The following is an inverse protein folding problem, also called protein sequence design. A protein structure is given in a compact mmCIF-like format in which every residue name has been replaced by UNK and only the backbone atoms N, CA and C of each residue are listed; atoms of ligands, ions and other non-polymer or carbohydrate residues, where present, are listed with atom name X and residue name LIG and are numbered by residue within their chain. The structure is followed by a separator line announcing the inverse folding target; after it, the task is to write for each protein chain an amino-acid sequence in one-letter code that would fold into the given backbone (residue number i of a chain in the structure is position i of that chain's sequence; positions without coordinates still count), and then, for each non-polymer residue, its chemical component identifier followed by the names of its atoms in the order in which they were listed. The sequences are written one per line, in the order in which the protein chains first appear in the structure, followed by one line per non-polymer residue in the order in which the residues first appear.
data_IF_212510574514
#
_entry.id   IF_212510574514
#
_cell.length_a   1.000
_cell.length_b   1.000
_cell.length_c   1.000
_cell.angle_alpha   90.00
_cell.angle_beta   90.00
_cell.angle_gamma   90.00
#
_symmetry.space_group_name_H-M   'P 1'
#
loop_
_entity.id
_entity.type
_entity.pdbx_description
1 polymer ?
#
# COMPACT_ATOMS: atom_id res chain seq x y z
N UNK A 1 -11.66 4.70 64.90
CA UNK A 1 -10.49 4.88 63.87
C UNK A 1 -10.23 3.40 63.20
N UNK A 2 -11.28 2.95 62.48
CA UNK A 2 -11.01 1.88 61.82
C UNK A 2 -9.97 1.36 60.87
N UNK A 3 -9.29 0.84 61.78
CA UNK A 3 -8.16 -0.01 61.25
C UNK A 3 -7.84 -0.78 59.75
N UNK A 4 -8.12 -0.22 58.53
CA UNK A 4 -8.14 -0.06 57.14
C UNK A 4 -7.05 -1.79 57.37
N UNK A 5 -7.96 -2.86 57.19
CA UNK A 5 -6.94 -4.67 57.32
C UNK A 5 -6.08 -4.45 55.91
N UNK A 6 -4.67 -3.95 56.07
CA UNK A 6 -3.49 -3.81 55.09
C UNK A 6 -3.87 -5.41 54.29
N UNK A 7 -3.93 -6.89 54.99
CA UNK A 7 -4.25 -7.84 54.20
C UNK A 7 -5.13 -7.97 52.68
N UNK A 8 -6.47 -7.17 53.10
CA UNK A 8 -7.04 -6.70 51.74
C UNK A 8 -6.59 -5.75 50.83
N UNK A 9 -6.13 -4.67 51.22
CA UNK A 9 -5.63 -3.76 50.26
C UNK A 9 -3.94 -4.49 49.51
N UNK A 10 -3.72 -5.28 49.76
CA UNK A 10 -2.83 -6.10 49.11
C UNK A 10 -3.18 -7.10 47.63
N UNK A 11 -4.14 -7.41 48.71
CA UNK A 11 -4.95 -8.68 47.24
C UNK A 11 -5.58 -7.56 46.48
N UNK A 12 -6.14 -6.33 46.57
CA UNK A 12 -6.55 -5.36 45.73
C UNK A 12 -5.94 -4.92 44.81
N UNK A 13 -4.80 -4.67 45.25
CA UNK A 13 -3.68 -4.09 45.13
C UNK A 13 -3.04 -5.17 43.59
N UNK A 14 -3.32 -6.22 44.23
CA UNK A 14 -2.55 -7.36 43.52
C UNK A 14 -3.75 -7.90 41.91
N UNK A 15 -4.58 -7.51 42.35
CA UNK A 15 -6.17 -7.51 41.63
C UNK A 15 -5.86 -6.60 40.23
N UNK A 16 -5.70 -5.49 40.95
CA UNK A 16 -5.26 -4.10 39.81
C UNK A 16 -4.27 -4.33 38.61
N UNK A 17 -3.10 -5.29 39.11
CA UNK A 17 -1.95 -5.65 38.43
C UNK A 17 -2.37 -7.16 37.25
N UNK A 18 -3.03 -7.39 37.52
CA UNK A 18 -3.73 -8.61 36.52
C UNK A 18 -4.84 -7.74 35.37
N UNK A 19 -5.14 -6.81 35.64
CA UNK A 19 -5.65 -6.16 34.17
C UNK A 19 -4.74 -6.26 33.04
N UNK A 20 -5.16 -7.43 32.18
CA UNK A 20 -4.22 -7.38 30.82
C UNK A 20 -4.32 -6.14 29.88
N UNK A 21 -2.98 -5.20 29.83
CA UNK A 21 -3.20 -4.08 29.22
C UNK A 21 -3.94 -4.71 27.66
N UNK A 22 -5.07 -4.80 27.11
CA UNK A 22 -5.69 -5.09 26.18
C UNK A 22 -5.75 -3.67 25.41
N UNK A 23 -4.60 -3.75 24.26
CA UNK A 23 -4.89 -2.45 23.50
C UNK A 23 -5.98 -2.79 23.20
N UNK A 24 -6.82 -2.57 23.04
CA UNK A 24 -7.84 -1.85 22.25
C UNK A 24 -8.07 -1.91 20.18
N UNK A 25 -7.66 -2.78 19.70
CA UNK A 25 -7.18 -2.00 18.42
C UNK A 25 -8.89 -2.16 17.60
N UNK A 26 -9.30 -1.28 17.36
CA UNK A 26 -10.66 -0.67 16.82
C UNK A 26 -10.58 -0.80 14.91
N UNK A 27 -11.06 -1.87 14.45
CA UNK A 27 -11.53 -1.87 12.99
C UNK A 27 -11.82 -0.75 12.43
N UNK A 28 -11.50 0.16 11.61
CA UNK A 28 -11.64 1.00 10.90
C UNK A 28 -12.44 0.74 9.25
N UNK A 29 -11.94 -0.18 8.89
CA UNK A 29 -12.10 -0.71 7.34
C UNK A 29 -11.64 -2.22 6.96
N UNK A 30 -12.35 -2.83 5.90
CA UNK A 30 -11.84 -3.98 5.42
C UNK A 30 -11.45 -3.81 3.76
N UNK A 31 -10.70 -4.31 3.41
CA UNK A 31 -10.56 -4.06 1.82
C UNK A 31 -9.91 -5.43 1.30
N UNK A 32 -10.85 -5.89 0.59
CA UNK A 32 -10.59 -7.04 -0.50
C UNK A 32 -9.72 -6.33 -1.95
N UNK A 33 -8.64 -6.75 -2.13
CA UNK A 33 -7.95 -6.68 -3.32
C UNK A 33 -7.29 -7.83 -4.34
N UNK A 34 -8.29 -7.43 -5.43
CA UNK A 34 -7.35 -8.60 -6.51
C UNK A 34 -6.42 -8.20 -7.50
N UNK A 35 -5.42 -8.59 -7.56
CA UNK A 35 -4.14 -8.17 -8.69
C UNK A 35 -4.05 -9.15 -9.48
N UNK A 36 -3.78 -8.62 -11.00
CA UNK A 36 -3.30 -10.02 -11.90
C UNK A 36 -2.06 -8.81 -12.26
N UNK A 37 -0.97 -9.34 -13.03
CA UNK A 37 0.26 -8.90 -13.85
C UNK A 37 0.42 -9.53 -14.68
N UNK A 38 0.18 -9.28 -15.77
CA UNK A 38 0.77 -9.78 -17.45
C UNK A 38 1.42 -9.00 -17.55
N UNK A 39 2.39 -9.64 -18.74
CA UNK A 39 3.64 -8.91 -19.53
C UNK A 39 4.18 -9.67 -20.43
N UNK A 40 5.40 -9.47 -20.75
CA UNK A 40 6.52 -10.34 -21.90
C UNK A 40 7.50 -10.76 -21.65
N UNK A 41 8.37 -11.98 -21.74
CA UNK A 41 9.54 -12.49 -20.93
C UNK A 41 10.00 -13.22 -22.58
N UNK A 42 11.09 -12.55 -22.67
CA UNK A 42 11.78 -12.77 -24.05
C UNK A 42 12.72 -13.96 -23.73
N UNK A 43 13.54 -14.75 -24.53
CA UNK A 43 14.43 -15.89 -23.63
C UNK A 43 16.12 -15.26 -25.33
N UNK A 44 16.91 -14.57 -24.38
CA UNK A 44 17.94 -14.09 -25.60
C UNK A 44 19.33 -15.09 -25.56
N UNK A 45 18.90 -15.54 -25.62
CA UNK A 45 19.82 -17.53 -25.29
C UNK A 45 19.76 -17.88 -26.51
N UNK A 46 20.66 -18.56 -26.93
CA UNK A 46 20.56 -19.60 -28.11
C UNK A 46 20.49 -21.29 -28.11
N UNK A 47 19.83 -21.04 -26.55
CA UNK A 47 18.94 -22.37 -26.23
C UNK A 47 17.98 -22.23 -25.75
N UNK A 48 17.11 -23.52 -25.37
CA UNK A 48 16.00 -23.05 -24.73
C UNK A 48 16.02 -22.80 -23.42
N UNK A 49 15.41 -22.34 -22.38
CA UNK A 49 15.38 -22.36 -21.01
C UNK A 49 14.35 -22.39 -19.93
N UNK A 50 14.47 -22.82 -18.96
CA UNK A 50 13.26 -23.36 -18.00
C UNK A 50 12.98 -22.26 -16.92
N UNK A 51 11.90 -21.86 -17.27
CA UNK A 51 11.76 -20.99 -16.13
C UNK A 51 10.63 -21.32 -15.37
N UNK A 52 10.83 -21.16 -13.78
CA UNK A 52 11.03 -21.80 -12.41
C UNK A 52 9.64 -20.81 -11.89
N UNK A 53 8.06 -21.69 -11.79
CA UNK A 53 7.12 -20.33 -11.25
C UNK A 53 7.10 -20.31 -9.53
N UNK A 54 7.26 -19.46 -8.97
CA UNK A 54 7.29 -18.84 -7.54
C UNK A 54 5.88 -19.16 -6.79
N UNK A 55 5.59 -20.24 -6.05
CA UNK A 55 4.28 -20.27 -5.06
C UNK A 55 3.87 -18.85 -4.67
N UNK A 56 5.17 -17.84 -4.45
CA UNK A 56 4.60 -16.80 -3.69
C UNK A 56 5.02 -15.79 -4.07
N UNK A 57 4.53 -14.23 -4.11
CA UNK A 57 5.35 -12.83 -4.20
C UNK A 57 5.28 -12.17 -3.19
N UNK A 58 6.96 -12.22 -3.05
CA UNK A 58 7.39 -10.85 -2.12
C UNK A 58 7.05 -9.71 -2.55
N UNK A 59 6.30 -8.95 -1.55
CA UNK A 59 6.05 -7.32 -1.99
C UNK A 59 7.45 -6.58 -0.90
N UNK A 60 7.78 -5.36 -1.62
CA UNK A 60 8.46 -4.14 -1.41
C UNK A 60 7.36 -3.28 -0.19
N UNK A 61 7.72 -3.58 0.97
CA UNK A 61 7.15 -2.48 1.60
C UNK A 61 7.42 -1.19 1.58
N UNK A 62 6.36 -0.26 1.90
CA UNK A 62 6.64 1.27 1.17
C UNK A 62 6.18 2.36 2.22
N UNK A 63 6.90 2.74 3.37
CA UNK A 63 6.12 3.63 4.08
C UNK A 63 6.23 5.05 3.16
N UNK A 64 4.92 5.63 3.45
CA UNK A 64 4.39 6.94 2.81
C UNK A 64 5.00 8.11 3.71
N UNK A 65 4.69 9.20 3.80
CA UNK A 65 4.80 10.32 4.92
C UNK A 65 3.48 10.67 5.12
N UNK A 66 3.37 10.57 6.17
CA UNK A 66 1.67 11.38 7.14
C UNK A 66 1.84 12.63 7.34
N UNK A 67 0.27 12.92 8.03
CA UNK A 67 0.39 14.12 8.84
C UNK A 67 0.16 14.03 10.55
N UNK A 68 0.74 15.09 11.18
CA UNK A 68 0.61 14.64 12.58
C UNK A 68 -0.78 14.84 12.77
N UNK A 69 -1.23 15.67 12.08
CA UNK A 69 -3.08 15.93 12.18
C UNK A 69 -3.61 15.01 11.64
N UNK A 70 -3.36 13.57 11.02
CA UNK A 70 -4.41 12.53 10.57
C UNK A 70 -4.11 11.50 11.52
N UNK A 71 -5.38 10.86 11.86
CA UNK A 71 -5.13 9.68 12.99
C UNK A 71 -4.37 8.23 11.78
N UNK A 72 -3.25 7.68 12.24
CA UNK A 72 -2.39 6.48 11.50
C UNK A 72 -3.52 5.22 11.68
N UNK A 73 -3.60 4.94 10.36
CA UNK A 73 -4.27 3.51 10.34
C UNK A 73 -2.75 2.45 9.69
N UNK A 74 -3.10 1.53 10.54
CA UNK A 74 -2.51 0.13 10.50
C UNK A 74 -3.28 -0.79 9.50
N UNK A 75 -2.38 -2.53 9.21
CA UNK A 75 -3.07 -2.89 8.90
C UNK A 75 -3.32 -4.35 10.36
N UNK A 76 -4.28 -4.28 10.86
CA UNK A 76 -4.95 -5.13 12.05
C UNK A 76 -4.21 -6.40 11.84
N UNK A 77 -3.98 -7.18 12.85
CA UNK A 77 -3.72 -8.71 13.18
C UNK A 77 -4.73 -9.52 12.92
N UNK A 78 -4.53 -10.55 12.15
CA UNK A 78 -5.48 -11.45 12.26
C UNK A 78 -4.82 -12.56 13.44
N UNK A 79 -4.96 -12.85 14.52
CA UNK A 79 -4.77 -13.28 15.80
C UNK A 79 -3.62 -14.34 15.97
N UNK A 80 -2.68 -14.47 14.53
CA UNK A 80 -1.19 -15.48 14.74
C UNK A 80 -0.63 -14.48 14.08
N UNK A 81 0.90 -14.31 14.34
CA UNK A 81 2.31 -14.27 14.27
C UNK A 81 2.10 -12.76 13.65
N UNK A 82 3.31 -12.27 13.67
CA UNK A 82 4.12 -10.48 14.47
C UNK A 82 4.02 -9.67 13.33
N UNK A 83 4.10 -10.39 12.04
CA UNK A 83 4.45 -9.66 10.83
C UNK A 83 3.05 -9.35 9.85
N UNK A 84 2.46 -8.51 9.74
CA UNK A 84 2.40 -7.94 8.18
C UNK A 84 2.55 -9.34 6.93
N UNK A 85 1.85 -10.00 6.45
CA UNK A 85 1.97 -10.72 5.27
C UNK A 85 2.84 -9.98 4.35
N UNK A 86 4.00 -10.52 3.93
CA UNK A 86 5.17 -9.73 2.97
C UNK A 86 4.76 -10.31 1.80
N UNK A 87 4.54 -11.36 1.51
CA UNK A 87 3.94 -12.28 0.50
C UNK A 87 2.30 -12.64 0.50
N UNK A 88 2.22 -13.00 -0.77
CA UNK A 88 1.05 -13.48 -0.95
C UNK A 88 1.07 -14.40 -2.01
N UNK A 89 0.06 -15.50 -1.73
CA UNK A 89 0.29 -16.87 -2.25
C UNK A 89 -0.36 -16.56 -4.45
N UNK A 90 0.55 -17.15 -5.14
CA UNK A 90 0.43 -16.38 -6.75
C UNK A 90 -0.26 -17.76 -7.43
N UNK A 91 -1.32 -17.56 -8.38
CA UNK A 91 -1.33 -18.39 -9.49
C UNK A 91 -0.92 -18.32 -10.50
N UNK A 92 -0.56 -18.60 -11.34
CA UNK A 92 0.62 -18.61 -12.53
C UNK A 92 -0.43 -19.46 -13.97
N UNK A 93 -1.29 -18.64 -14.44
CA UNK A 93 -1.70 -19.21 -16.09
C UNK A 93 -0.89 -19.20 -16.80
N UNK A 94 -0.53 -20.31 -17.20
CA UNK A 94 0.41 -20.73 -18.22
C UNK A 94 0.51 -22.17 -18.91
N UNK A 95 0.38 -21.88 -20.02
CA UNK A 95 0.38 -23.18 -21.07
C UNK A 95 1.66 -22.91 -22.04
N UNK A 96 2.58 -24.44 -22.50
CA UNK A 96 2.40 -25.64 -21.77
C UNK A 96 3.14 -25.09 -20.40
N UNK A 97 2.52 -25.70 -19.64
CA UNK A 97 3.16 -25.95 -17.61
C UNK A 97 4.01 -27.69 -17.94
N UNK A 98 4.82 -27.38 -17.56
CA UNK A 98 6.27 -28.59 -17.31
C UNK A 98 6.77 -28.39 -16.39
N UNK A 99 7.74 -29.60 -15.85
CA UNK A 99 8.28 -30.02 -14.58
C UNK A 99 9.49 -30.20 -14.94
N UNK A 100 10.56 -29.10 -14.19
CA UNK A 100 12.09 -30.05 -14.34
C UNK A 100 12.75 -29.53 -12.95
N UNK A 101 13.20 -31.04 -12.34
CA UNK A 101 14.01 -31.10 -11.04
C UNK A 101 12.99 -31.16 -9.80
N UNK A 102 11.63 -31.18 -10.06
CA UNK A 102 10.57 -31.16 -9.22
C UNK A 102 9.86 -30.16 -9.24
N UNK A 103 10.42 -28.77 -10.16
CA UNK A 103 10.03 -27.35 -9.96
C UNK A 103 9.13 -27.58 -10.92
N UNK A 104 8.19 -26.89 -11.01
CA UNK A 104 7.13 -26.28 -11.80
C UNK A 104 7.39 -25.15 -12.40
N UNK A 105 7.27 -25.48 -13.65
CA UNK A 105 7.42 -24.02 -14.42
C UNK A 105 7.30 -24.27 -16.28
N UNK A 106 8.35 -23.72 -17.18
CA UNK A 106 7.70 -23.66 -18.39
C UNK A 106 8.97 -23.55 -19.13
N UNK A 107 9.13 -24.14 -20.58
CA UNK A 107 10.36 -23.75 -21.60
C UNK A 107 9.70 -22.65 -22.32
N UNK A 108 10.87 -21.33 -22.57
CA UNK A 108 10.87 -21.07 -23.51
C UNK A 108 11.91 -21.02 -24.34
N UNK A 109 11.96 -21.59 -25.98
CA UNK A 109 12.74 -21.42 -26.70
C UNK A 109 13.43 -20.38 -26.97
N UNK A 110 15.01 -20.45 -28.10
CA UNK A 110 15.51 -19.56 -28.19
C UNK A 110 15.27 -18.38 -28.46
N UNK A 111 15.52 -17.19 -28.37
CA UNK A 111 14.94 -15.72 -29.22
C UNK A 111 13.62 -15.91 -29.14
N UNK A 112 12.63 -16.30 -28.24
CA UNK A 112 11.18 -16.75 -28.55
C UNK A 112 10.68 -15.61 -27.29
N UNK A 113 9.40 -15.02 -27.35
CA UNK A 113 8.80 -14.30 -26.07
C UNK A 113 7.89 -14.95 -25.64
N UNK A 114 7.48 -15.48 -24.52
CA UNK A 114 5.98 -15.77 -23.76
C UNK A 114 5.42 -15.21 -22.97
N UNK A 115 4.20 -14.72 -23.36
CA UNK A 115 3.43 -14.34 -22.52
C UNK A 115 3.25 -14.87 -20.99
N UNK A 116 3.05 -13.82 -19.84
CA UNK A 116 3.12 -14.76 -18.17
C UNK A 116 1.74 -13.88 -18.16
N UNK A 117 1.06 -14.60 -17.13
CA UNK A 117 -0.22 -13.93 -16.64
C UNK A 117 -0.03 -14.78 -14.84
N UNK A 118 0.05 -13.67 -13.92
CA UNK A 118 -0.18 -14.43 -12.87
C UNK A 118 -1.11 -13.16 -12.03
N UNK A 119 -1.68 -14.11 -10.93
CA UNK A 119 -2.99 -13.24 -9.67
C UNK A 119 -2.98 -13.72 -8.76
N UNK A 120 -3.10 -12.43 -7.50
CA UNK A 120 -3.63 -12.91 -6.32
C UNK A 120 -4.11 -12.82 -5.84
N UNK A 121 -4.87 -12.89 -4.92
CA UNK A 121 -6.13 -11.95 -3.52
C UNK A 121 -5.70 -11.88 -2.68
N UNK A 122 -5.71 -10.29 -1.95
CA UNK A 122 -5.90 -10.48 -0.37
C UNK A 122 -6.88 -9.63 0.14
N UNK A 123 -7.00 -10.11 1.69
CA UNK A 123 -7.57 -9.31 2.34
C UNK A 123 -7.13 -8.30 3.69
N UNK A 124 -7.18 -6.44 3.56
CA UNK A 124 -6.25 -6.12 4.59
C UNK A 124 -7.47 -5.52 5.20
N UNK A 125 -7.31 -5.54 6.96
CA UNK A 125 -7.99 -4.82 7.80
C UNK A 125 -7.21 -3.71 8.61
N UNK A 126 -7.91 -2.48 7.90
CA UNK A 126 -7.69 -1.27 8.68
C UNK A 126 -8.03 -1.09 10.13
N UNK A 127 -6.73 -0.97 11.19
CA UNK A 127 -7.59 -0.84 12.46
C UNK A 127 -6.71 0.42 12.82
N UNK A 128 -6.70 0.99 13.83
CA UNK A 128 -6.10 2.02 14.96
C UNK A 128 -6.41 1.83 16.04
N UNK A 129 -5.04 1.66 16.60
CA UNK A 129 -4.71 1.87 17.80
C UNK A 129 -5.32 2.58 18.94
N UNK A 130 -6.33 2.27 19.60
CA UNK A 130 -6.79 3.29 20.88
C UNK A 130 -5.37 3.16 22.05
N UNK A 131 -4.42 4.76 21.55
CA UNK A 131 -3.79 4.80 22.48
C UNK A 131 -4.46 4.73 23.76
N UNK A 132 -4.35 3.51 24.98
CA UNK A 132 -4.68 3.60 26.33
C UNK A 132 -4.12 4.69 27.43
N UNK A 133 -2.89 5.35 26.98
CA UNK A 133 -2.33 6.15 27.51
C UNK A 133 -2.65 7.66 28.05
N UNK A 134 -3.98 7.51 27.48
CA UNK A 134 -4.92 8.41 28.63
C UNK A 134 -6.22 8.42 29.77
N UNK A 135 -5.30 7.29 29.98
CA UNK A 135 -5.83 7.15 31.52
C UNK A 135 -6.01 8.35 31.92
N UNK A 136 -6.81 8.92 32.60
CA UNK A 136 -7.50 10.31 33.84
C UNK A 136 -7.27 11.69 33.22
N UNK A 137 -7.97 12.36 32.39
CA UNK A 137 -8.86 13.19 32.94
C UNK A 137 -9.72 14.01 31.58
N UNK A 138 -10.99 14.49 32.09
CA UNK A 138 -11.37 14.95 31.37
C UNK A 138 -10.55 16.06 30.02
N UNK A 139 -10.14 15.75 29.55
CA UNK A 139 -9.27 15.89 28.41
C UNK A 139 -10.43 17.41 27.42
N UNK A 140 -10.35 18.25 28.78
CA UNK A 140 -10.87 19.84 28.39
C UNK A 140 -10.20 19.89 26.63
N UNK A 141 -10.64 19.89 25.49
CA UNK A 141 -10.21 20.34 24.15
C UNK A 141 -10.24 22.07 24.32
N UNK A 142 -9.19 22.66 25.19
CA UNK A 142 -9.68 23.44 25.59
C UNK A 142 -9.54 24.93 24.09
N UNK A 143 -8.67 24.06 23.24
CA UNK A 143 -8.17 24.80 22.03
C UNK A 143 -8.69 24.27 20.56
N UNK A 144 -9.43 24.56 19.41
CA UNK A 144 -9.74 24.43 18.19
C UNK A 144 -8.19 23.65 17.91
N UNK A 145 -8.62 22.25 17.31
CA UNK A 145 -7.76 21.67 17.13
C UNK A 145 -8.12 21.47 15.36
N UNK A 146 -7.09 21.34 14.44
CA UNK A 146 -7.22 20.53 13.09
C UNK A 146 -7.25 19.05 12.95
N UNK A 147 -7.91 18.53 12.90
CA UNK A 147 -8.88 16.97 12.66
C UNK A 147 -8.77 16.99 10.96
N UNK A 148 -7.45 15.77 10.85
CA UNK A 148 -7.32 15.78 9.37
C UNK A 148 -7.91 13.80 8.78
N UNK A 149 -7.96 13.50 7.73
CA UNK A 149 -8.82 11.74 7.59
C UNK A 149 -8.00 11.32 8.45
N UNK A 150 -8.25 9.87 8.29
CA UNK A 150 -7.76 8.64 8.68
C UNK A 150 -6.87 8.04 7.33
N UNK A 151 -5.52 8.30 7.58
CA UNK A 151 -4.55 7.73 6.53
C UNK A 151 -3.92 6.37 6.73
N UNK A 152 -3.86 5.80 5.76
CA UNK A 152 -3.20 4.35 6.03
C UNK A 152 -1.73 4.71 4.78
N UNK A 153 -0.91 4.66 5.42
CA UNK A 153 0.80 5.63 4.89
C UNK A 153 1.49 4.65 4.46
N UNK A 154 0.91 3.46 4.40
CA UNK A 154 1.88 2.23 3.29
C UNK A 154 1.20 1.72 2.30
N UNK A 155 2.18 1.52 1.42
CA UNK A 155 1.94 0.24 -0.27
C UNK A 155 2.82 -0.46 -0.35
N UNK A 156 2.51 -1.71 -1.07
CA UNK A 156 3.24 -2.79 -1.36
C UNK A 156 3.76 -2.44 -3.09
N UNK A 157 5.14 -2.69 -3.17
CA UNK A 157 5.62 -2.64 -4.03
C UNK A 157 5.87 -4.16 -4.98
N UNK A 158 5.24 -4.16 -5.95
CA UNK A 158 5.64 -5.26 -7.15
C UNK A 158 7.33 -5.20 -7.88
N UNK A 159 8.47 -5.81 -7.66
CA UNK A 159 9.37 -5.66 -8.44
C UNK A 159 9.79 -6.28 -9.33
N UNK A 160 9.96 -6.68 -10.35
CA UNK A 160 9.76 -7.53 -12.04
C UNK A 160 11.11 -7.89 -11.35
N UNK A 161 12.18 -7.21 -11.16
CA UNK A 161 13.67 -7.64 -10.89
C UNK A 161 13.99 -8.53 -9.64
N UNK A 162 12.44 -8.74 -8.50
CA UNK A 162 12.63 -9.45 -7.95
C UNK A 162 12.00 -11.12 -8.05
N UNK A 163 11.27 -10.25 -8.45
CA UNK A 163 10.19 -11.87 -9.15
C UNK A 163 10.88 -12.75 -10.23
N UNK A 164 11.55 -11.70 -11.07
CA UNK A 164 12.28 -12.43 -12.31
C UNK A 164 13.90 -12.09 -12.24
N UNK A 165 14.78 -12.81 -11.32
CA UNK A 165 15.78 -12.28 -10.94
C UNK A 165 17.27 -12.30 -12.14
N UNK A 166 16.53 -13.53 -12.92
CA UNK A 166 17.23 -13.62 -14.19
C UNK A 166 17.22 -12.23 -14.99
N UNK A 167 16.17 -11.56 -14.99
CA UNK A 167 16.39 -10.26 -15.73
C UNK A 167 17.44 -8.89 -15.27
N UNK A 168 17.85 -9.31 -14.08
CA UNK A 168 19.30 -8.32 -13.97
C UNK A 168 20.41 -8.90 -14.31
N UNK A 169 20.64 -10.02 -14.62
CA UNK A 169 22.43 -11.06 -15.51
C UNK A 169 22.22 -11.36 -15.89
N UNK A 170 21.00 -11.78 -16.42
CA UNK A 170 21.06 -13.03 -17.36
C UNK A 170 20.49 -12.25 -19.15
N UNK A 171 20.62 -13.06 -20.10
CA UNK A 171 19.82 -13.02 -21.30
C UNK A 171 18.37 -13.01 -21.46
N UNK A 172 18.02 -12.86 -20.16
CA UNK A 172 16.25 -12.81 -20.30
C UNK A 172 15.76 -11.27 -20.02
N UNK A 173 15.30 -10.84 -21.42
CA UNK A 173 14.43 -9.29 -21.54
C UNK A 173 12.89 -9.60 -21.10
N UNK A 174 12.12 -8.64 -20.17
CA UNK A 174 11.43 -8.29 -19.95
C UNK A 174 10.52 -7.01 -20.43
N UNK A 175 9.49 -7.07 -21.10
CA UNK A 175 8.60 -5.88 -21.53
C UNK A 175 7.07 -6.10 -21.62
N UNK A 176 6.50 -4.98 -21.69
CA UNK A 176 4.93 -4.69 -21.85
C UNK A 176 4.35 -5.54 -20.60
N UNK A 177 4.76 -4.87 -19.21
CA UNK A 177 4.41 -5.65 -17.73
C UNK A 177 3.09 -4.44 -17.78
N UNK A 178 1.72 -5.14 -17.50
CA UNK A 178 0.09 -4.68 -17.13
C UNK A 178 0.46 -5.04 -15.47
N UNK A 179 0.38 -4.33 -14.90
CA UNK A 179 -0.80 -4.54 -13.56
C UNK A 179 -2.04 -3.70 -13.01
N UNK A 180 -2.69 -5.21 -13.47
CA UNK A 180 -4.15 -4.64 -13.21
C UNK A 180 -4.84 -4.89 -11.84
N UNK A 181 -5.41 -3.77 -11.21
CA UNK A 181 -5.86 -4.00 -9.58
C UNK A 181 -7.25 -3.80 -9.53
N UNK A 182 -7.91 -4.55 -8.59
CA UNK A 182 -9.26 -4.00 -8.47
C UNK A 182 -9.52 -4.40 -7.12
N UNK A 183 -10.79 -4.06 -6.73
CA UNK A 183 -11.09 -4.24 -5.05
C UNK A 183 -12.44 -3.17 -4.38
N UNK A 184 -12.31 -3.14 -2.88
CA UNK A 184 -13.34 -2.93 -2.53
C UNK A 184 -12.92 -2.14 -1.33
N UNK A 185 -13.26 -1.06 -0.50
CA UNK A 185 -13.37 -1.19 0.77
C UNK A 185 -14.36 -0.62 1.47
N UNK A 186 -14.71 -1.31 2.56
CA UNK A 186 -15.70 -1.40 3.42
C UNK A 186 -15.51 -0.77 4.89
N UNK A 187 -15.89 0.35 4.96
CA UNK A 187 -15.86 0.58 5.80
C UNK A 187 -16.99 0.46 7.21
N UNK A 188 -16.28 0.08 8.55
CA UNK A 188 -16.84 0.47 9.88
C UNK A 188 -17.79 1.24 10.38
N UNK A 189 -18.88 0.79 11.21
CA UNK A 189 -19.71 2.12 12.14
C UNK A 189 -18.63 2.51 13.12
N UNK A 190 -17.27 3.57 12.90
CA UNK A 190 -16.62 3.98 13.83
C UNK A 190 -16.65 5.76 13.71
N UNK A 191 -15.95 6.10 14.78
CA UNK A 191 -16.11 7.65 14.13
C UNK A 191 -15.30 8.26 13.26
N UNK A 192 -14.41 7.36 13.02
CA UNK A 192 -13.56 7.85 10.91
C UNK A 192 -14.77 8.29 10.59
N UNK A 193 -14.65 9.33 9.86
CA UNK A 193 -15.78 9.78 8.44
C UNK A 193 -14.71 9.54 7.20
N UNK A 194 -13.53 10.05 7.04
CA UNK A 194 -12.84 9.97 6.11
C UNK A 194 -11.32 9.11 5.80
N UNK A 195 -11.56 8.51 4.69
CA UNK A 195 -9.70 7.72 4.79
C UNK A 195 -8.77 8.12 3.86
N UNK A 196 -7.91 8.59 3.67
CA UNK A 196 -6.97 8.65 2.75
C UNK A 196 -5.85 7.14 2.85
N UNK A 197 -5.68 6.57 1.09
CA UNK A 197 -4.98 5.42 1.05
C UNK A 197 -4.51 5.43 -0.33
N UNK A 198 -3.11 5.21 -0.39
CA UNK A 198 -2.31 5.01 -1.48
C UNK A 198 -3.00 4.08 -1.96
N UNK A 199 -2.49 3.69 -3.94
CA UNK A 199 -2.91 2.61 -4.56
C UNK A 199 -2.14 1.25 -3.28
N UNK A 200 -2.89 0.62 -2.91
CA UNK A 200 -2.40 -0.66 -2.43
C UNK A 200 -1.81 -2.00 -3.27
N UNK A 201 -1.18 -1.94 -4.28
CA UNK A 201 -0.42 -2.16 -4.87
C UNK A 201 -0.06 -1.38 -6.26
N UNK A 202 1.55 -1.27 -6.23
CA UNK A 202 2.04 -0.38 -7.21
C UNK A 202 2.60 -1.17 -7.68
N UNK A 203 3.06 -1.72 -9.43
CA UNK A 203 4.32 -1.95 -9.92
C UNK A 203 5.77 -0.77 -9.89
N UNK A 204 6.60 -0.87 -9.08
CA UNK A 204 7.90 -0.17 -9.10
C UNK A 204 8.24 0.13 -10.50
N UNK A 205 8.69 1.06 -10.70
CA UNK A 205 9.02 1.68 -12.06
C UNK A 205 8.12 2.30 -13.03
N UNK A 206 6.54 2.17 -12.59
CA UNK A 206 5.35 2.24 -13.73
C UNK A 206 4.95 3.78 -14.23
N UNK A 207 5.21 3.62 -15.69
CA UNK A 207 5.45 4.47 -16.82
C UNK A 207 3.62 5.42 -16.57
N UNK A 208 2.31 4.85 -16.53
CA UNK A 208 1.60 5.71 -16.47
C UNK A 208 0.43 4.17 -15.57
N UNK A 209 -0.69 5.48 -14.63
CA UNK A 209 -1.48 4.68 -13.72
C UNK A 209 -2.66 4.86 -14.42
N UNK A 210 -3.52 4.49 -14.96
CA UNK A 210 -5.26 4.39 -15.56
C UNK A 210 -6.12 3.93 -14.59
N UNK A 211 -6.49 4.85 -14.15
CA UNK A 211 -7.31 4.86 -12.77
C UNK A 211 -9.41 4.75 -13.24
N UNK A 212 -10.01 3.83 -12.84
CA UNK A 212 -10.95 3.46 -13.56
C UNK A 212 -12.03 3.75 -12.64
N UNK A 213 -12.99 4.97 -13.03
CA UNK A 213 -14.55 5.04 -11.88
C UNK A 213 -15.95 4.53 -12.25
N UNK A 214 -16.42 3.84 -11.39
CA UNK A 214 -17.53 3.03 -11.74
C UNK A 214 -18.86 4.16 -10.91
N UNK A 215 -20.07 3.59 -11.03
CA UNK A 215 -21.19 4.48 -10.58
C UNK A 215 -21.18 4.58 -8.97
N UNK A 216 -20.41 3.38 -8.53
CA UNK A 216 -20.46 3.12 -6.89
C UNK A 216 -18.65 2.84 -6.88
N UNK A 217 -17.64 3.31 -7.67
CA UNK A 217 -16.52 3.40 -6.60
C UNK A 217 -16.44 5.44 -6.15
N UNK A 218 -14.69 5.15 -5.82
CA UNK A 218 -14.43 6.18 -5.11
C UNK A 218 -14.55 7.04 -6.07
N UNK A 219 -14.95 8.28 -6.36
CA UNK A 219 -14.61 9.35 -7.38
C UNK A 219 -13.56 9.98 -7.19
N UNK A 220 -12.74 9.86 -5.90
CA UNK A 220 -12.17 10.88 -5.36
C UNK A 220 -10.31 10.17 -5.53
N UNK A 221 -10.04 9.90 -6.73
CA UNK A 221 -8.79 9.41 -7.07
C UNK A 221 -7.81 10.97 -6.95
N UNK A 222 -6.71 10.73 -6.50
CA UNK A 222 -6.08 11.87 -6.57
C UNK A 222 -4.49 10.99 -7.36
N UNK A 223 -3.93 12.56 -8.19
CA UNK A 223 -2.21 11.77 -9.12
C UNK A 223 -1.58 10.95 -8.09
N UNK A 224 -1.51 12.33 -6.91
CA UNK A 224 -0.19 11.89 -5.83
C UNK A 224 -0.53 11.90 -4.65
N UNK A 225 -0.24 11.14 -3.63
CA UNK A 225 -0.64 10.88 -2.55
C UNK A 225 0.22 12.04 -1.54
N UNK A 226 1.81 11.74 -2.25
CA UNK A 226 2.76 13.19 -1.32
C UNK A 226 1.93 14.84 -1.16
N UNK A 227 1.49 14.97 -2.48
CA UNK A 227 1.35 15.88 -2.63
C UNK A 227 0.01 16.59 -1.52
N UNK A 228 -0.86 15.85 -1.73
CA UNK A 228 -2.18 15.56 -0.98
C UNK A 228 -1.68 15.66 0.20
N UNK A 229 -1.15 15.12 1.14
CA UNK A 229 -0.65 15.38 2.19
C UNK A 229 -0.04 16.74 2.55
N UNK A 230 1.20 17.15 1.52
CA UNK A 230 1.68 18.65 1.75
C UNK A 230 0.93 19.62 1.92
N UNK A 231 -0.06 19.65 1.15
CA UNK A 231 -0.96 20.82 0.53
C UNK A 231 -1.94 20.53 2.00
N UNK A 232 -2.68 19.55 2.51
CA UNK A 232 -3.00 19.73 3.87
C UNK A 232 -2.13 19.87 5.32
N UNK A 233 -0.94 19.87 4.85
CA UNK A 233 0.02 20.31 6.31
C UNK A 233 0.29 21.69 5.67
N UNK A 234 0.56 22.33 4.56
CA UNK A 234 0.48 23.75 4.38
C UNK A 234 -0.43 24.20 4.63
N UNK A 235 -1.74 23.62 4.66
CA UNK A 235 -3.30 24.48 5.31
C UNK A 235 -3.19 24.30 6.72
N UNK A 236 -2.36 23.46 7.25
CA UNK A 236 -2.65 23.18 8.99
C UNK A 236 -1.47 24.73 9.31
N UNK A 237 -0.46 24.74 8.82
CA UNK A 237 0.49 25.55 9.10
C UNK A 237 0.01 27.47 8.96
N UNK A 238 -0.90 27.63 8.26
CA UNK A 238 -0.88 28.78 8.10
C UNK A 238 -2.50 29.29 8.85
N UNK A 239 -1.27 29.74 10.12
CA UNK A 239 -2.75 30.97 11.10
C UNK A 239 -2.95 31.98 10.03
N UNK A 240 -4.24 32.18 9.82
CA UNK A 240 -5.52 32.95 9.28
C UNK A 240 -5.36 33.97 8.43
N UNK A 241 -3.63 34.34 7.58
CA UNK A 241 -3.43 35.54 6.94
C UNK A 241 -3.65 35.14 5.22
N UNK A 242 -3.66 33.98 4.69
CA UNK A 242 -3.20 33.95 3.15
C UNK A 242 -4.72 33.29 2.85
N UNK A 243 -6.12 33.69 3.33
CA UNK A 243 -7.53 33.29 2.88
C UNK A 243 -7.57 34.54 1.37
N UNK A 244 -6.89 35.36 1.30
CA UNK A 244 -7.14 36.29 0.39
C UNK A 244 -6.46 35.69 -1.29
N UNK A 245 -5.72 35.14 -0.72
CA UNK A 245 -4.79 34.60 -2.29
C UNK A 245 -5.18 33.41 -2.93
N UNK A 246 -6.21 33.17 -2.44
CA UNK A 246 -7.13 31.42 -3.34
C UNK A 246 -6.90 31.92 -4.58
N UNK A 247 -6.81 32.33 -5.52
CA UNK A 247 -6.85 32.45 -7.28
C UNK A 247 -5.34 32.50 -8.16
N UNK A 248 -4.10 32.11 -7.51
CA UNK A 248 -3.17 31.92 -8.03
C UNK A 248 -2.44 30.37 -7.28
N UNK A 249 -1.80 29.68 -8.22
CA UNK A 249 -0.93 28.79 -7.52
C UNK A 249 -0.01 29.10 -6.65
N UNK A 250 1.10 28.73 -6.26
CA UNK A 250 2.18 29.53 -5.50
C UNK A 250 3.30 28.45 -6.09
N UNK A 251 4.04 27.71 -7.07
CA UNK A 251 4.63 27.21 -6.94
C UNK A 251 5.72 27.86 -5.93
N UNK A 252 5.92 26.57 -4.95
CA UNK A 252 7.18 26.90 -4.25
C UNK A 252 8.40 26.10 -4.31
N UNK A 253 9.73 26.37 -5.70
CA UNK A 253 10.36 26.02 -5.92
C UNK A 253 11.51 26.03 -4.35
N UNK A 254 11.54 24.61 -4.01
CA UNK A 254 12.21 24.10 -2.40
C UNK A 254 13.78 23.21 -3.38
N UNK A 255 14.86 23.79 -2.95
CA UNK A 255 15.51 23.04 -3.39
C UNK A 255 15.99 21.46 -2.90
N UNK A 256 15.79 20.44 -4.00
CA UNK A 256 16.03 19.18 -3.02
C UNK A 256 15.52 17.71 -4.31
N UNK A 257 16.63 17.39 -5.17
CA UNK A 257 16.32 16.59 -6.17
C UNK A 257 16.45 15.18 -5.64
N UNK A 258 14.91 14.66 -4.97
CA UNK A 258 14.87 13.67 -5.15
C UNK A 258 13.28 13.33 -5.34
N UNK A 259 13.46 12.36 -6.58
CA UNK A 259 12.02 12.12 -6.85
C UNK A 259 11.36 11.08 -5.70
N UNK A 260 10.84 11.68 -4.66
CA UNK A 260 10.20 10.87 -3.78
C UNK A 260 9.24 10.20 -4.72
N UNK A 261 9.24 8.62 -3.98
CA UNK A 261 8.43 7.89 -4.42
C UNK A 261 7.28 7.93 -4.43
N UNK A 262 5.94 7.97 -4.80
CA UNK A 262 5.18 8.77 -5.18
C UNK A 262 3.80 7.88 -5.92
N UNK A 263 2.82 7.67 -5.34
CA UNK A 263 1.48 6.84 -5.65
C UNK A 263 0.31 7.55 -6.12
N UNK A 264 -0.65 7.25 -6.36
CA UNK A 264 -1.83 7.90 -6.75
C UNK A 264 -2.60 6.99 -5.48
N UNK A 265 -3.39 7.98 -4.82
CA UNK A 265 -4.28 7.81 -3.72
C UNK A 265 -5.74 7.47 -4.08
N UNK A 266 -6.29 6.75 -3.30
CA UNK A 266 -7.51 6.99 -2.80
C UNK A 266 -7.78 7.74 -1.29
N UNK A 267 -9.13 9.37 -1.95
CA UNK A 267 -9.76 9.59 -0.65
C UNK A 267 -10.79 9.80 -0.62
N UNK A 268 -11.40 9.30 0.34
CA UNK A 268 -12.97 9.14 0.66
C UNK A 268 -13.77 10.03 2.08
N UNK A 269 -14.81 9.62 2.01
CA UNK A 269 -15.30 10.27 3.29
C UNK A 269 -16.96 9.63 2.86
N UNK A 270 -17.48 8.62 3.82
CA UNK A 270 -18.40 8.12 4.16
C UNK A 270 -18.76 7.54 5.68
N UNK A 271 -20.14 8.02 6.17
CA UNK A 271 -20.43 7.64 7.33
C UNK A 271 -20.95 6.56 7.23
N UNK A 272 -21.60 5.58 6.05
CA UNK A 272 -21.80 4.73 5.58
C UNK A 272 -20.61 3.25 5.68
N UNK A 273 -21.40 2.30 5.67
CA UNK A 273 -20.91 1.18 5.32
C UNK A 273 -21.29 0.55 4.20
N UNK A 274 -21.63 1.55 3.47
CA UNK A 274 -21.50 1.07 1.83
C UNK A 274 -20.11 0.62 1.32
N UNK A 275 -20.16 -0.60 0.52
CA UNK A 275 -19.04 -1.25 -0.32
C UNK A 275 -18.63 -0.23 -1.59
N UNK A 276 -16.66 0.48 -1.44
CA UNK A 276 -16.72 1.13 -2.56
C UNK A 276 -15.73 0.67 -3.22
N UNK A 277 -16.11 0.53 -4.42
CA UNK A 277 -15.17 -0.11 -5.25
C UNK A 277 -13.67 0.62 -5.88
N UNK A 278 -13.09 0.47 -6.07
CA UNK A 278 -11.86 0.80 -6.85
C UNK A 278 -10.92 -0.19 -7.78
N UNK A 279 -10.49 0.71 -8.81
CA UNK A 279 -10.03 -0.05 -9.63
C UNK A 279 -8.84 0.78 -10.54
N UNK A 280 -7.47 0.18 -11.20
CA UNK A 280 -6.96 0.41 -12.03
C UNK A 280 -5.98 0.13 -12.67
N UNK A 281 -5.39 -0.02 -13.47
CA UNK A 281 -3.92 -0.54 -14.28
C UNK A 281 -2.98 0.54 -14.29
N UNK A 282 -1.74 -0.17 -14.22
CA UNK A 282 -0.25 0.17 -14.32
C UNK A 282 0.06 -0.56 -15.43
N UNK A 283 1.04 0.51 -16.08
CA UNK A 283 1.69 -0.23 -16.94
C UNK A 283 3.53 0.46 -16.90
N UNK A 284 4.00 -0.81 -17.39
CA UNK A 284 5.58 -0.45 -17.11
C UNK A 284 6.15 -1.48 -18.45
N UNK A 285 7.60 -0.55 -19.13
CA UNK A 285 8.05 -1.16 -20.21
C UNK A 285 9.37 -0.78 -19.87
N UNK A 286 10.34 -1.64 -20.42
CA UNK A 286 11.52 -1.89 -20.41
C UNK A 286 12.04 -0.29 -21.20
N UNK A 287 12.95 0.39 -20.50
CA UNK A 287 13.61 1.96 -20.63
C UNK A 287 14.70 1.16 -22.13
N UNK A 288 14.15 1.76 -23.05
CA UNK A 288 14.78 2.04 -23.94
C UNK A 288 16.49 2.24 -24.15
N UNK A 289 17.44 1.36 -23.68
CA UNK A 289 18.55 2.04 -23.94
C UNK A 289 19.17 2.30 -24.92
N UNK A 290 19.25 4.00 -24.99
CA UNK A 290 19.84 5.00 -25.47
C UNK A 290 21.30 4.40 -26.59
N UNK A 291 20.97 3.68 -27.47
CA UNK A 291 22.30 2.98 -28.27
C UNK A 291 22.99 4.37 -28.91
N UNK A 292 23.22 5.28 -28.48
CA UNK A 292 24.01 6.23 -29.36
C UNK A 292 25.52 5.96 -29.14
N UNK A 293 25.50 5.04 -28.47
CA UNK A 293 27.20 4.54 -28.61
C UNK A 293 27.78 3.56 -29.01
N UNK A 294 27.16 3.05 -30.18
CA UNK A 294 27.36 1.94 -31.07
C UNK A 294 27.73 2.47 -32.95
N UNK A 295 28.06 3.77 -32.75
CA UNK A 295 28.57 4.46 -34.29
C UNK A 295 29.57 5.23 -34.17
N UNK A 296 30.71 4.80 -33.00
CA UNK A 296 32.09 5.57 -32.93
C UNK A 296 32.40 4.20 -32.57
N UNK A 297 33.70 3.55 -33.86
CA UNK A 297 34.68 3.21 -33.58
C UNK A 297 35.04 2.21 -35.43
#
# INVERSE_FOLDING_TARGET
MKMLNIKYLTIFLFLISIIPNAHSETTVATMDTYWSLTGEITNEYPYSVFITIPEEIEYIEKDLKSSKNFMELTNGESDDDDEEESTDPVTFDITPKSELNGQEGFWIPPYTTANIKMYSTRVDVLTTNEDDDEEDDDEVVRTMEISGPAAYPKTKLIDLSEIIPASKKDKIELDNFKLYVKGSIVKKDTDVLSILMPAPIVLKDYSTCDKFISKYSVNTWVDSYSDWVTDHNELSSYGSTMLDNTLVPVFDLGPGFYKTFDVPALVYTTSSNQELSFSYKMYWYAEEEDTKDIWML
#
